data_IF_362571289734
#
_entry.id   IF_362571289734
#
_cell.length_a   1.000
_cell.length_b   1.000
_cell.length_c   1.000
_cell.angle_alpha   90.00
_cell.angle_beta   90.00
_cell.angle_gamma   90.00
#
_symmetry.space_group_name_H-M   'P 1'
#
loop_
_entity.id
_entity.type
_entity.pdbx_description
1 polymer ?
#
# COMPACT_ATOMS: atom_id res chain seq x y z
N UNK A 1 3.36 -49.08 12.86
CA UNK A 1 4.91 -47.89 13.05
C UNK A 1 5.13 -47.50 11.93
N UNK A 2 5.47 -48.02 10.62
CA UNK A 2 5.98 -47.79 9.74
C UNK A 2 5.42 -46.46 9.33
N UNK A 3 3.79 -46.82 8.82
CA UNK A 3 2.60 -45.28 8.51
C UNK A 3 3.01 -44.14 9.51
N UNK A 4 2.84 -44.41 11.08
CA UNK A 4 3.10 -43.35 11.45
C UNK A 4 4.48 -42.59 11.89
N UNK A 5 5.60 -43.54 11.18
CA UNK A 5 6.80 -42.81 10.84
C UNK A 5 6.96 -41.82 9.49
N UNK A 6 6.37 -42.84 8.83
CA UNK A 6 6.15 -42.02 7.37
C UNK A 6 5.14 -40.91 7.27
N UNK A 7 4.23 -40.83 8.19
CA UNK A 7 3.40 -39.22 8.31
C UNK A 7 4.27 -38.35 9.35
N UNK A 8 4.95 -38.71 10.09
CA UNK A 8 5.70 -38.09 10.91
C UNK A 8 6.77 -37.07 10.47
N UNK A 9 7.44 -38.15 9.39
CA UNK A 9 8.54 -37.27 8.54
C UNK A 9 7.86 -36.64 7.43
N UNK A 10 6.66 -37.17 7.08
CA UNK A 10 5.82 -36.03 6.02
C UNK A 10 5.69 -34.58 6.62
N UNK A 11 5.18 -34.64 8.01
CA UNK A 11 4.66 -33.28 8.43
C UNK A 11 6.19 -32.49 9.07
N UNK A 12 6.93 -33.14 9.14
CA UNK A 12 8.16 -32.78 9.48
C UNK A 12 8.76 -32.48 8.48
N UNK A 13 9.06 -32.40 7.08
CA UNK A 13 9.63 -32.03 6.50
C UNK A 13 8.91 -30.45 5.50
N UNK A 14 7.02 -30.64 5.67
CA UNK A 14 6.13 -29.53 5.95
C UNK A 14 6.54 -28.27 6.12
N UNK A 15 6.65 -29.14 7.79
CA UNK A 15 7.27 -28.14 8.77
C UNK A 15 9.10 -27.36 8.39
N UNK A 16 9.62 -27.96 8.20
CA UNK A 16 10.89 -27.35 7.63
C UNK A 16 11.07 -26.65 6.26
N UNK A 17 10.19 -26.92 5.27
CA UNK A 17 9.89 -26.24 3.79
C UNK A 17 9.06 -25.02 4.53
N UNK A 18 8.20 -24.92 5.27
CA UNK A 18 7.53 -23.52 5.79
C UNK A 18 8.64 -22.70 6.92
N UNK A 19 9.21 -22.89 7.34
CA UNK A 19 10.50 -22.23 8.01
C UNK A 19 11.17 -22.13 6.98
N UNK A 20 12.03 -22.36 6.20
CA UNK A 20 12.43 -22.08 5.20
C UNK A 20 12.04 -20.72 4.43
N UNK A 21 10.45 -20.86 3.97
CA UNK A 21 9.81 -19.92 3.01
C UNK A 21 9.88 -18.52 4.28
N UNK A 22 9.11 -18.96 5.18
CA UNK A 22 9.50 -17.77 5.96
C UNK A 22 10.20 -17.05 6.34
N UNK A 23 11.90 -17.83 6.46
CA UNK A 23 12.96 -17.13 6.72
C UNK A 23 13.46 -16.58 5.58
N UNK A 24 13.20 -17.06 3.97
CA UNK A 24 13.35 -16.28 2.82
C UNK A 24 12.46 -15.31 2.44
N UNK A 25 11.22 -15.20 2.78
CA UNK A 25 10.58 -13.81 2.50
C UNK A 25 10.71 -12.91 3.54
N UNK A 26 11.34 -13.28 4.97
CA UNK A 26 11.35 -12.36 6.12
C UNK A 26 12.97 -11.68 5.67
N UNK A 27 13.76 -12.64 5.32
CA UNK A 27 15.37 -12.35 4.86
C UNK A 27 14.95 -11.43 3.62
N UNK A 28 14.34 -11.32 3.02
CA UNK A 28 14.09 -10.48 1.71
C UNK A 28 13.88 -8.80 1.94
N UNK A 29 13.49 -8.76 3.63
CA UNK A 29 13.36 -7.31 3.52
C UNK A 29 14.89 -6.78 4.56
N UNK A 30 15.65 -7.65 5.23
CA UNK A 30 17.04 -6.85 5.19
C UNK A 30 18.00 -7.59 3.74
N UNK A 31 17.32 -7.74 2.67
CA UNK A 31 17.99 -7.74 1.26
C UNK A 31 17.35 -6.21 1.25
N UNK A 32 16.58 -5.89 1.43
CA UNK A 32 16.06 -4.34 1.23
C UNK A 32 16.74 -3.47 1.74
N UNK A 33 16.97 -3.54 3.19
CA UNK A 33 17.80 -2.90 3.81
C UNK A 33 19.23 -2.60 3.53
N UNK A 34 19.72 -3.44 3.06
CA UNK A 34 21.42 -3.29 2.76
C UNK A 34 21.64 -2.72 1.02
N UNK A 35 20.12 -3.49 0.31
CA UNK A 35 19.95 -2.41 -1.26
C UNK A 35 19.71 -0.88 -0.96
N UNK A 36 19.00 -0.71 -0.16
CA UNK A 36 18.63 0.89 0.39
C UNK A 36 19.86 1.12 0.46
N UNK A 37 20.61 0.85 1.67
CA UNK A 37 21.73 1.59 2.39
C UNK A 37 22.84 2.18 0.81
N UNK A 38 22.76 0.91 0.14
CA UNK A 38 23.75 1.23 -1.21
C UNK A 38 23.60 2.21 -2.05
N UNK A 39 21.81 2.57 -2.43
CA UNK A 39 21.54 2.67 -3.34
C UNK A 39 21.11 3.92 -3.09
N UNK A 40 21.05 4.68 -1.48
CA UNK A 40 19.72 5.99 -0.76
C UNK A 40 20.93 6.77 -1.60
N UNK A 41 22.56 7.07 -1.29
CA UNK A 41 22.80 8.67 -1.77
C UNK A 41 22.45 9.07 -3.14
N UNK A 42 22.97 8.15 -4.45
CA UNK A 42 22.52 8.63 -5.55
C UNK A 42 21.36 8.80 -5.49
N UNK A 43 20.37 7.86 -5.14
CA UNK A 43 19.49 8.04 -5.36
C UNK A 43 18.60 9.23 -5.05
N UNK A 44 18.95 9.23 -3.99
CA UNK A 44 18.23 10.95 -3.52
C UNK A 44 18.82 12.26 -4.30
N UNK A 45 20.18 12.03 -4.45
CA UNK A 45 20.75 12.90 -5.62
C UNK A 45 20.13 13.14 -7.40
N UNK A 46 19.77 11.83 -7.22
CA UNK A 46 18.91 12.01 -8.84
C UNK A 46 17.36 12.47 -8.25
N UNK A 47 16.24 11.92 -7.20
CA UNK A 47 15.62 13.09 -7.00
C UNK A 47 15.17 14.48 -6.85
N UNK A 48 16.74 15.11 -6.17
CA UNK A 48 16.85 16.40 -6.30
C UNK A 48 16.98 16.79 -7.55
N UNK A 49 17.81 16.10 -8.67
CA UNK A 49 17.83 16.24 -9.66
C UNK A 49 16.54 16.34 -10.80
N UNK A 50 15.69 15.28 -10.77
CA UNK A 50 14.73 16.05 -11.27
C UNK A 50 13.81 16.23 -10.49
N UNK A 51 13.63 16.90 -8.91
CA UNK A 51 12.67 18.02 -8.67
C UNK A 51 13.22 19.34 -8.69
N UNK A 52 14.51 19.36 -8.93
CA UNK A 52 15.09 20.66 -9.90
C UNK A 52 14.39 20.90 -11.58
N UNK A 53 14.00 19.77 -12.12
CA UNK A 53 13.99 20.48 -13.86
C UNK A 53 12.51 21.24 -13.45
N UNK A 54 13.18 22.42 -14.47
CA UNK A 54 11.90 23.69 -14.78
C UNK A 54 10.82 23.41 -15.45
N UNK A 55 9.50 23.61 -14.57
CA UNK A 55 8.12 23.77 -15.31
C UNK A 55 8.57 24.36 -16.42
N UNK A 56 7.52 24.43 -17.68
CA UNK A 56 6.90 25.53 -18.68
C UNK A 56 6.24 26.33 -17.69
N UNK A 57 5.90 27.51 -18.56
CA UNK A 57 5.31 28.38 -17.43
C UNK A 57 3.87 28.61 -17.79
N UNK A 58 3.33 28.79 -16.72
CA UNK A 58 1.76 28.36 -16.15
C UNK A 58 0.51 28.38 -17.66
N UNK A 59 0.74 29.75 -18.39
CA UNK A 59 0.14 28.87 -19.55
C UNK A 59 0.17 28.00 -20.25
N UNK A 60 1.57 26.92 -20.18
CA UNK A 60 1.73 25.76 -20.88
C UNK A 60 1.39 24.33 -20.17
N UNK A 61 1.31 25.19 -18.59
CA UNK A 61 0.72 24.02 -17.93
C UNK A 61 -0.23 22.81 -18.13
N UNK A 62 -0.63 21.81 -17.83
CA UNK A 62 -1.24 21.10 -18.42
C UNK A 62 -2.40 20.85 -17.79
N UNK A 63 -3.84 20.42 -17.83
CA UNK A 63 -4.90 20.69 -16.47
C UNK A 63 -4.66 19.00 -15.55
N UNK A 64 -4.93 19.29 -14.75
CA UNK A 64 -4.86 18.67 -13.76
C UNK A 64 -6.43 18.34 -13.33
N UNK A 65 -6.93 16.86 -12.78
CA UNK A 65 -7.65 16.43 -12.41
C UNK A 65 -7.45 15.62 -10.84
N UNK A 66 -7.97 16.79 -9.75
CA UNK A 66 -7.95 16.04 -8.31
C UNK A 66 -9.08 15.03 -8.20
N UNK A 67 -9.02 13.88 -7.74
CA UNK A 67 -9.85 13.21 -7.36
C UNK A 67 -9.83 12.60 -6.27
N UNK A 68 -11.19 12.85 -5.31
CA UNK A 68 -11.27 12.64 -3.90
C UNK A 68 -12.09 11.67 -3.41
N UNK A 69 -12.16 10.59 -3.91
CA UNK A 69 -12.93 9.51 -3.15
C UNK A 69 -13.61 9.70 -2.06
N UNK A 70 -14.89 9.02 -1.59
CA UNK A 70 -15.54 9.62 -0.24
C UNK A 70 -16.76 8.59 -0.54
N UNK A 71 -16.32 8.24 0.95
CA UNK A 71 -17.49 7.42 1.75
C UNK A 71 -18.19 7.57 2.64
N UNK A 72 -19.17 7.91 3.37
CA UNK A 72 -20.10 8.34 4.43
C UNK A 72 -18.47 8.74 5.20
N UNK A 73 -18.10 9.92 4.97
CA UNK A 73 -16.37 10.49 5.37
C UNK A 73 -16.72 12.00 5.56
N UNK A 74 -17.61 12.47 6.10
CA UNK A 74 -18.23 13.77 7.10
C UNK A 74 -17.08 14.62 7.70
N UNK A 75 -16.62 14.08 8.66
CA UNK A 75 -15.69 14.53 9.58
C UNK A 75 -14.13 15.19 8.57
N UNK A 76 -13.83 14.34 7.81
CA UNK A 76 -12.59 14.94 7.01
C UNK A 76 -12.88 15.41 5.78
N UNK A 77 -13.96 15.36 5.18
CA UNK A 77 -14.67 15.62 3.88
C UNK A 77 -14.21 17.42 3.58
N UNK A 78 -14.94 17.97 3.84
CA UNK A 78 -14.61 19.41 3.97
C UNK A 78 -12.84 20.09 4.24
N UNK A 79 -11.98 19.63 5.03
CA UNK A 79 -11.02 19.48 5.22
C UNK A 79 -9.63 18.78 3.68
N UNK A 80 -10.02 17.64 3.74
CA UNK A 80 -9.41 17.33 1.89
C UNK A 80 -10.01 17.74 0.93
N UNK A 81 -11.20 18.46 0.70
CA UNK A 81 -11.52 18.88 -0.57
C UNK A 81 -10.74 20.68 -0.58
N UNK A 82 -10.84 21.21 0.67
CA UNK A 82 -9.90 22.46 0.43
C UNK A 82 -8.36 22.77 0.37
N UNK A 83 -8.26 21.25 1.34
CA UNK A 83 -6.34 20.75 0.63
C UNK A 83 -6.16 20.77 -0.85
N UNK A 84 -7.42 20.46 -1.00
CA UNK A 84 -7.05 20.22 -2.51
C UNK A 84 -7.42 21.55 -3.59
N UNK A 85 -8.03 22.19 -3.24
CA UNK A 85 -8.15 23.62 -3.72
C UNK A 85 -7.00 24.79 -3.24
N UNK A 86 -6.24 24.22 -2.25
CA UNK A 86 -5.62 25.37 -1.99
C UNK A 86 -4.06 24.84 -2.42
N UNK A 87 -3.93 23.95 -3.50
CA UNK A 87 -2.77 23.26 -4.41
C UNK A 87 -2.23 24.41 -5.29
N UNK A 88 -1.34 25.07 -5.18
CA UNK A 88 -0.84 25.86 -6.35
C UNK A 88 -0.13 25.39 -7.57
N UNK A 89 -1.58 25.60 -8.46
CA UNK A 89 -1.90 25.54 -9.85
C UNK A 89 -2.99 26.33 -10.46
N UNK A 90 -2.46 26.93 -11.71
CA UNK A 90 -3.31 27.54 -12.58
C UNK A 90 -5.06 27.15 -12.13
N UNK A 91 -5.86 28.10 -11.53
CA UNK A 91 -7.32 27.79 -11.46
C UNK A 91 -7.99 27.33 -12.48
N UNK A 92 -7.69 27.98 -13.67
CA UNK A 92 -8.55 27.10 -15.03
C UNK A 92 -8.04 26.08 -15.19
N UNK A 93 -6.69 25.66 -14.49
CA UNK A 93 -6.13 24.27 -15.17
C UNK A 93 -6.26 23.07 -13.70
N UNK A 94 -7.04 23.81 -13.04
CA UNK A 94 -7.47 22.93 -11.48
C UNK A 94 -8.62 22.20 -11.52
N UNK A 95 -8.89 20.76 -11.79
CA UNK A 95 -10.43 20.33 -11.75
C UNK A 95 -10.50 19.31 -10.62
N UNK A 96 -11.55 19.76 -9.58
CA UNK A 96 -11.38 19.28 -8.37
C UNK A 96 -12.71 18.29 -8.46
N UNK A 97 -12.33 17.09 -8.37
CA UNK A 97 -13.82 15.95 -8.47
C UNK A 97 -14.13 15.14 -6.77
N UNK A 98 -15.26 15.40 -6.23
CA UNK A 98 -15.35 14.66 -4.74
C UNK A 98 -15.95 13.38 -5.33
N UNK A 99 -15.77 12.59 -5.46
CA UNK A 99 -16.56 10.62 -6.17
C UNK A 99 -17.43 10.08 -4.68
N UNK A 100 -18.50 10.56 -4.39
CA UNK A 100 -19.14 10.81 -3.63
C UNK A 100 -20.18 9.23 -3.76
N UNK A 101 -20.09 8.76 -2.87
CA UNK A 101 -20.76 7.03 -2.85
C UNK A 101 -21.17 7.27 -1.64
N UNK A 102 -21.57 8.44 -1.43
CA UNK A 102 -22.11 8.13 0.77
C UNK A 102 -23.45 7.93 0.23
N UNK A 103 -23.54 7.78 1.46
CA UNK A 103 -25.30 7.06 2.40
C UNK A 103 -26.06 7.76 3.09
N UNK A 104 -24.81 8.89 3.97
CA UNK A 104 -25.39 9.13 4.98
C UNK A 104 -25.54 10.86 4.49
N UNK A 105 -25.25 11.67 5.44
CA UNK A 105 -25.26 13.64 5.45
C UNK A 105 -24.26 13.86 4.90
N UNK A 106 -23.40 13.09 4.67
CA UNK A 106 -21.58 13.21 3.65
C UNK A 106 -21.92 13.66 1.98
N UNK A 107 -23.03 12.98 1.99
CA UNK A 107 -23.51 13.80 -0.04
C UNK A 107 -24.29 14.82 0.33
N UNK A 108 -24.47 15.29 1.26
CA UNK A 108 -25.12 16.65 1.28
C UNK A 108 -23.88 17.60 1.69
N UNK A 109 -23.13 17.10 2.40
CA UNK A 109 -21.88 18.29 2.75
C UNK A 109 -21.24 18.22 1.29
N UNK A 110 -20.76 16.98 0.68
CA UNK A 110 -20.32 17.40 -0.50
C UNK A 110 -20.74 18.28 -1.40
N UNK A 111 -21.91 17.96 -1.38
CA UNK A 111 -22.25 18.88 -2.79
C UNK A 111 -22.19 20.71 -2.39
N UNK A 112 -22.44 20.77 -0.73
CA UNK A 112 -22.51 22.06 -0.14
C UNK A 112 -21.12 22.62 -0.68
N UNK A 113 -20.07 21.99 0.14
CA UNK A 113 -18.59 22.19 0.02
C UNK A 113 -18.33 22.68 -1.59
N UNK A 114 -18.55 21.92 -2.42
CA UNK A 114 -18.45 21.80 -3.76
C UNK A 114 -19.03 23.42 -4.49
N UNK A 115 -20.04 23.66 -3.94
CA UNK A 115 -20.57 24.91 -4.18
C UNK A 115 -20.44 25.74 -3.40
N UNK A 116 -19.62 26.02 -2.45
CA UNK A 116 -19.18 27.22 -1.95
C UNK A 116 -17.84 27.59 -2.48
N UNK A 117 -17.23 26.49 -2.79
CA UNK A 117 -15.82 25.93 -3.77
C UNK A 117 -16.13 26.78 -5.37
N UNK A 118 -16.77 26.54 -5.50
CA UNK A 118 -17.45 27.37 -6.94
C UNK A 118 -17.90 28.83 -6.69
N UNK A 119 -18.50 29.00 -5.56
CA UNK A 119 -18.84 30.60 -5.36
C UNK A 119 -17.47 31.54 -5.13
N UNK A 120 -16.40 30.64 -4.82
CA UNK A 120 -14.95 30.82 -4.86
C UNK A 120 -14.46 31.11 -6.22
N UNK A 121 -14.79 31.07 -7.47
CA UNK A 121 -14.09 30.66 -8.43
C UNK A 121 -12.87 29.54 -8.59
N UNK A 122 -13.50 28.51 -7.91
CA UNK A 122 -12.95 26.99 -7.65
C UNK A 122 -14.16 25.89 -8.98
N UNK A 123 -12.81 25.23 -9.64
CA UNK A 123 -13.48 24.32 -10.31
C UNK A 123 -13.76 22.89 -9.59
N UNK A 124 -14.78 22.90 -8.96
CA UNK A 124 -15.27 21.72 -8.08
C UNK A 124 -16.51 21.43 -8.65
N UNK A 125 -16.56 19.77 -8.83
CA UNK A 125 -17.98 19.15 -8.43
C UNK A 125 -17.94 17.70 -7.71
N UNK A 126 -19.38 17.64 -7.33
CA UNK A 126 -19.57 16.70 -6.42
C UNK A 126 -20.17 15.79 -7.53
N UNK A 127 -19.44 14.08 -7.86
CA UNK A 127 -19.99 13.42 -8.41
C UNK A 127 -20.54 12.36 -7.82
N UNK A 128 -21.92 12.53 -7.14
CA UNK A 128 -22.68 11.18 -6.64
C UNK A 128 -23.07 10.18 -7.82
N UNK A 129 -22.27 8.97 -7.49
CA UNK A 129 -23.20 7.86 -8.26
C UNK A 129 -24.28 6.83 -6.65
N UNK A 130 -25.62 6.61 -7.88
CA UNK A 130 -26.46 5.70 -6.95
C UNK A 130 -25.82 4.33 -7.05
N UNK A 131 -25.19 3.56 -7.86
CA UNK A 131 -24.72 2.46 -8.05
C UNK A 131 -23.23 2.27 -7.31
N UNK A 132 -22.95 1.87 -6.05
CA UNK A 132 -21.20 1.49 -5.70
C UNK A 132 -20.58 0.18 -6.08
N UNK A 133 -21.11 -0.57 -7.57
CA UNK A 133 -20.55 -1.01 -7.87
C UNK A 133 -19.14 -0.66 -8.30
N UNK A 134 -18.03 -1.72 -7.92
CA UNK A 134 -16.23 -0.97 -8.11
C UNK A 134 -15.80 -0.45 -6.88
N UNK A 135 -16.82 -0.28 -6.01
CA UNK A 135 -16.20 0.74 -5.35
C UNK A 135 -15.23 2.05 -5.56
N UNK A 136 -14.28 1.98 -5.11
CA UNK A 136 -13.35 3.59 -5.12
C UNK A 136 -12.78 3.28 -6.61
N UNK A 137 -12.53 1.51 -7.41
CA UNK A 137 -11.90 1.73 -8.58
C UNK A 137 -13.22 1.92 -9.44
N UNK A 138 -14.37 1.86 -9.33
CA UNK A 138 -15.23 1.87 -10.03
C UNK A 138 -15.81 3.54 -10.33
N UNK A 139 -15.65 4.44 -9.15
CA UNK A 139 -15.72 5.43 -8.73
C UNK A 139 -14.61 6.10 -9.40
N UNK A 140 -13.68 5.95 -9.53
CA UNK A 140 -12.19 6.49 -10.32
C UNK A 140 -12.58 6.26 -11.77
N UNK A 141 -13.13 4.94 -12.04
CA UNK A 141 -13.12 4.73 -13.71
C UNK A 141 -14.13 5.79 -14.07
N UNK A 142 -15.64 5.75 -13.49
CA UNK A 142 -16.39 6.74 -14.14
C UNK A 142 -15.74 8.04 -14.09
N UNK A 143 -15.52 8.61 -13.05
CA UNK A 143 -15.28 10.19 -12.96
C UNK A 143 -14.19 10.30 -14.09
N UNK A 144 -13.37 9.23 -14.28
CA UNK A 144 -12.63 10.09 -15.73
C UNK A 144 -13.18 9.92 -16.96
N UNK A 145 -14.31 9.55 -17.45
CA UNK A 145 -15.03 10.03 -18.25
C UNK A 145 -15.63 10.97 -18.29
N UNK A 146 -16.01 12.02 -17.31
CA UNK A 146 -16.37 13.14 -17.01
C UNK A 146 -15.41 14.19 -17.48
N UNK A 147 -14.25 13.69 -17.90
CA UNK A 147 -12.99 14.62 -17.81
C UNK A 147 -12.12 14.58 -19.42
N UNK A 148 -11.65 15.15 -20.23
CA UNK A 148 -10.47 14.41 -21.04
C UNK A 148 -9.06 15.10 -21.02
N UNK A 149 -8.80 15.07 -19.86
CA UNK A 149 -7.38 15.59 -19.30
C UNK A 149 -6.58 14.48 -18.84
N UNK A 150 -5.49 14.77 -18.68
CA UNK A 150 -4.73 13.78 -19.03
C UNK A 150 -3.85 13.18 -17.51
N UNK A 151 -3.70 14.20 -16.68
CA UNK A 151 -3.45 13.93 -15.28
C UNK A 151 -4.33 14.07 -14.20
N UNK A 152 -4.26 12.51 -13.43
CA UNK A 152 -5.53 12.29 -12.61
C UNK A 152 -4.53 11.99 -10.84
N UNK A 153 -4.50 13.36 -10.10
CA UNK A 153 -3.91 13.56 -8.72
C UNK A 153 -5.44 12.99 -8.09
N UNK A 154 -4.60 11.87 -7.14
CA UNK A 154 -5.85 10.77 -6.19
C UNK A 154 -5.72 10.95 -4.80
N UNK A 155 -6.60 11.69 -3.91
CA UNK A 155 -5.75 11.72 -2.43
C UNK A 155 -6.98 11.34 -1.92
N UNK A 156 -7.16 10.29 -1.05
CA UNK A 156 -8.04 9.80 -0.21
C UNK A 156 -8.73 11.20 0.91
N UNK A 157 -9.94 11.04 1.33
CA UNK A 157 -10.49 12.02 1.72
C UNK A 157 -9.66 12.88 3.52
N UNK A 158 -8.84 12.02 3.80
CA UNK A 158 -8.18 12.49 5.07
C UNK A 158 -6.52 12.77 4.78
N UNK A 159 -6.57 12.52 3.51
CA UNK A 159 -4.74 13.81 3.18
C UNK A 159 -5.29 14.52 3.08
N UNK A 160 -4.27 15.40 3.26
CA UNK A 160 -3.49 16.96 3.15
C UNK A 160 -2.16 17.52 2.39
N UNK A 161 -2.42 17.26 1.04
CA UNK A 161 -1.31 17.44 0.11
C UNK A 161 -0.48 18.84 0.71
N UNK A 162 0.42 19.04 0.80
CA UNK A 162 1.43 20.35 0.74
C UNK A 162 0.62 20.93 -0.54
N UNK A 163 1.05 22.45 -0.35
CA UNK A 163 0.60 23.75 -1.77
C UNK A 163 1.29 22.70 -3.10
N UNK A 164 2.46 22.99 -2.61
CA UNK A 164 3.25 23.03 -4.20
C UNK A 164 3.42 21.18 -4.67
N UNK A 165 2.34 20.33 -4.40
CA UNK A 165 2.52 19.02 -4.69
C UNK A 165 2.30 18.70 -6.11
N UNK A 166 1.43 19.64 -6.88
CA UNK A 166 1.32 19.58 -8.11
C UNK A 166 2.73 19.70 -8.71
N UNK A 167 2.94 20.87 -8.49
CA UNK A 167 4.23 21.47 -9.42
C UNK A 167 5.71 20.46 -9.06
N UNK A 168 5.55 20.44 -8.30
CA UNK A 168 6.45 18.90 -7.40
C UNK A 168 6.84 18.10 -7.98
N UNK A 169 5.32 16.93 -8.29
CA UNK A 169 5.05 15.85 -9.21
C UNK A 169 5.30 15.95 -10.53
N UNK A 170 4.69 17.51 -11.60
CA UNK A 170 4.57 17.50 -12.56
C UNK A 170 5.81 17.88 -13.30
N UNK A 171 7.08 18.17 -12.56
CA UNK A 171 8.41 18.13 -12.60
C UNK A 171 9.02 16.99 -13.16
N UNK A 172 8.62 15.73 -12.44
CA UNK A 172 9.37 14.43 -12.71
C UNK A 172 8.00 14.18 -14.30
N UNK A 173 7.02 14.46 -14.81
CA UNK A 173 6.27 14.41 -16.10
C UNK A 173 7.09 14.91 -16.87
N UNK A 174 7.66 16.13 -17.15
CA UNK A 174 7.88 16.94 -17.53
C UNK A 174 9.73 15.95 -18.03
N UNK A 175 10.53 16.34 -16.81
CA UNK A 175 11.56 15.14 -16.77
C UNK A 175 11.38 13.64 -17.67
N UNK A 176 10.24 13.14 -17.24
CA UNK A 176 10.63 11.87 -17.91
C UNK A 176 8.62 11.14 -18.53
N UNK A 177 8.43 11.91 -19.39
CA UNK A 177 6.65 11.65 -20.01
C UNK A 177 6.55 10.26 -20.00
N UNK A 178 7.05 9.69 -20.46
CA UNK A 178 6.22 8.28 -20.00
C UNK A 178 6.01 7.45 -18.50
N UNK A 179 6.13 8.08 -17.69
CA UNK A 179 5.60 7.76 -16.26
C UNK A 179 4.55 7.64 -16.15
N UNK A 180 4.08 6.54 -15.66
CA UNK A 180 2.99 5.99 -15.30
C UNK A 180 1.83 6.63 -14.21
N UNK A 181 2.87 6.52 -12.86
CA UNK A 181 2.21 7.58 -12.01
C UNK A 181 3.26 8.08 -11.13
N UNK A 182 3.24 9.21 -10.88
CA UNK A 182 4.44 9.80 -9.34
C UNK A 182 3.51 9.49 -8.11
N UNK A 183 4.20 8.59 -7.05
CA UNK A 183 3.82 8.01 -5.94
C UNK A 183 4.52 9.08 -4.74
N UNK A 184 3.88 9.64 -4.21
CA UNK A 184 4.77 10.84 -3.12
C UNK A 184 4.66 9.59 -1.46
N UNK A 185 5.23 9.84 -0.59
CA UNK A 185 5.25 8.96 0.34
C UNK A 185 4.72 9.91 1.09
N UNK A 186 3.33 8.87 2.40
CA UNK A 186 2.78 8.87 3.04
C UNK A 186 3.60 9.51 4.35
N UNK A 187 2.89 10.53 5.37
CA UNK A 187 2.91 11.09 6.22
C UNK A 187 2.00 10.99 7.15
N UNK A 188 1.91 11.43 8.56
CA UNK A 188 0.70 11.46 9.44
C UNK A 188 0.54 12.33 10.19
N UNK A 189 -1.21 12.73 10.14
CA UNK A 189 -1.39 13.62 11.31
C UNK A 189 -1.44 13.35 12.77
N UNK A 190 -1.73 12.11 13.07
CA UNK A 190 -1.95 11.62 14.24
C UNK A 190 -0.50 10.57 14.91
N UNK A 191 0.57 10.39 14.58
CA UNK A 191 1.27 9.79 14.68
C UNK A 191 1.87 9.19 16.12
N UNK A 192 1.19 10.17 16.83
CA UNK A 192 1.61 9.71 18.65
C UNK A 192 0.41 10.12 19.58
N UNK A 193 -0.72 9.63 18.92
CA UNK A 193 -2.13 9.49 19.41
C UNK A 193 -1.94 8.55 20.18
N UNK A 194 -1.72 7.55 20.39
CA UNK A 194 -1.44 6.34 20.77
C UNK A 194 -0.24 5.48 20.55
N UNK A 195 -0.16 4.41 21.64
CA UNK A 195 0.97 3.13 21.03
C UNK A 195 0.44 2.32 19.53
N UNK A 196 -0.41 2.67 19.13
CA UNK A 196 -1.05 2.09 17.80
C UNK A 196 -0.96 2.83 16.40
N UNK A 197 -0.85 4.08 16.73
CA UNK A 197 -0.91 4.50 15.69
C UNK A 197 0.38 5.20 15.66
N UNK A 198 1.45 4.65 16.53
CA UNK A 198 2.88 5.01 16.97
C UNK A 198 3.67 3.62 16.08
N UNK A 199 2.88 2.43 16.79
CA UNK A 199 3.67 1.31 15.63
C UNK A 199 2.96 1.41 14.26
N UNK A 200 2.16 1.83 13.81
CA UNK A 200 2.10 2.23 12.45
C UNK A 200 2.58 2.82 11.54
N UNK A 201 2.83 4.13 12.77
CA UNK A 201 4.17 5.05 11.90
C UNK A 201 5.45 4.61 11.49
N UNK A 202 5.85 4.06 12.33
CA UNK A 202 7.04 3.56 12.37
C UNK A 202 7.41 1.88 11.36
N UNK A 203 6.19 1.28 11.16
CA UNK A 203 5.80 0.39 10.37
C UNK A 203 5.95 1.10 9.16
N UNK A 204 5.21 1.81 8.72
CA UNK A 204 4.93 2.58 7.32
C UNK A 204 6.11 3.32 7.06
N UNK A 205 6.34 4.25 8.16
CA UNK A 205 8.45 4.46 7.43
C UNK A 205 9.01 3.38 6.86
N UNK A 206 9.06 2.35 8.08
CA UNK A 206 10.14 1.14 7.18
C UNK A 206 9.48 0.93 5.89
N UNK A 207 7.91 0.78 5.16
CA UNK A 207 7.73 0.15 3.78
C UNK A 207 7.98 1.29 3.12
N UNK A 208 7.76 2.56 3.22
CA UNK A 208 7.92 3.61 2.57
C UNK A 208 9.38 4.07 2.55
N UNK A 209 9.89 4.31 3.58
CA UNK A 209 11.38 4.46 3.26
C UNK A 209 11.95 3.44 2.75
N UNK A 210 12.40 2.27 3.31
CA UNK A 210 13.03 0.96 2.91
C UNK A 210 12.09 0.42 1.70
N UNK A 211 11.08 -0.11 1.63
CA UNK A 211 10.76 -1.12 0.32
C UNK A 211 10.58 -0.70 -0.75
N UNK A 212 9.50 0.23 -0.52
CA UNK A 212 9.06 1.52 -1.91
C UNK A 212 10.20 2.11 -2.31
N UNK A 213 10.98 2.99 -1.52
CA UNK A 213 12.28 3.69 -2.29
C UNK A 213 12.95 3.13 -2.76
N UNK A 214 13.33 1.68 -2.06
CA UNK A 214 14.02 0.36 -2.63
C UNK A 214 13.91 0.32 -4.06
N UNK A 215 12.25 -0.67 -4.54
CA UNK A 215 12.04 -0.91 -5.52
C UNK A 215 12.24 -0.22 -6.54
N UNK A 216 11.53 1.11 -6.54
CA UNK A 216 11.86 2.19 -7.32
C UNK A 216 13.62 2.33 -7.72
N UNK A 217 14.20 2.62 -6.98
CA UNK A 217 15.82 2.88 -6.58
C UNK A 217 16.27 1.82 -7.73
N UNK A 218 16.02 0.24 -7.40
CA UNK A 218 16.46 -0.90 -8.15
C UNK A 218 15.68 -1.53 -9.77
N UNK A 219 14.49 -0.87 -9.95
CA UNK A 219 13.90 -0.41 -11.17
C UNK A 219 13.19 -1.95 -11.02
N UNK A 220 12.89 -2.31 -9.57
CA UNK A 220 11.62 -3.37 -9.20
C UNK A 220 9.82 -2.27 -9.47
N UNK A 221 9.41 -3.07 -9.86
CA UNK A 221 7.87 -3.09 -9.52
C UNK A 221 7.33 -2.12 -8.47
N UNK A 222 6.98 -0.79 -8.42
CA UNK A 222 6.65 0.52 -7.56
C UNK A 222 5.02 0.01 -7.74
N UNK A 223 4.47 -0.10 -6.58
CA UNK A 223 3.10 0.03 -6.44
C UNK A 223 2.86 0.94 -6.01
N UNK A 224 1.53 1.44 -6.76
CA UNK A 224 0.56 2.31 -6.05
C UNK A 224 0.15 2.37 -4.79
N UNK A 225 -0.22 3.19 -4.20
CA UNK A 225 -0.72 3.15 -2.67
C UNK A 225 -1.74 3.23 -2.54
N UNK A 226 -2.60 3.72 -3.78
CA UNK A 226 -4.16 4.23 -3.93
C UNK A 226 -4.59 5.70 -4.02
N UNK A 227 -3.33 6.22 -3.22
CA UNK A 227 -3.53 7.82 -2.60
C UNK A 227 -2.12 8.62 -2.73
N UNK A 228 -2.45 10.07 -3.06
CA UNK A 228 -0.65 10.65 -2.85
C UNK A 228 -0.07 10.45 -3.83
N UNK A 229 -0.99 10.56 -5.19
CA UNK A 229 -0.10 10.12 -6.55
C UNK A 229 -0.71 10.98 -7.80
N UNK A 230 0.06 11.21 -8.40
CA UNK A 230 -0.55 11.94 -9.77
C UNK A 230 -0.56 10.21 -11.26
N UNK A 231 -1.40 9.84 -11.26
CA UNK A 231 -1.48 9.47 -12.33
C UNK A 231 -2.30 9.78 -14.10
N UNK A 232 -1.11 9.26 -15.77
CA UNK A 232 -1.18 9.45 -16.43
C UNK A 232 -2.15 8.94 -17.14
N UNK A 233 -3.56 9.54 -17.74
CA UNK A 233 -4.58 8.78 -18.52
C UNK A 233 -3.56 7.84 -19.40
N UNK A 234 -2.75 7.54 -20.54
CA UNK A 234 -2.25 7.01 -20.90
C UNK A 234 -1.55 5.78 -20.36
N UNK A 235 -1.43 5.87 -19.02
CA UNK A 235 -1.33 4.78 -18.48
C UNK A 235 -2.13 3.83 -17.94
N UNK A 236 -3.42 4.77 -17.50
CA UNK A 236 -4.33 3.73 -16.76
C UNK A 236 -5.07 3.43 -17.58
N UNK A 237 -5.26 3.64 -19.43
CA UNK A 237 -5.32 3.13 -20.54
C UNK A 237 -5.03 2.23 -20.99
N UNK A 238 -4.20 2.24 -20.60
CA UNK A 238 -3.21 0.95 -21.29
C UNK A 238 -3.06 -0.10 -20.48
N UNK A 239 -2.79 0.17 -19.32
CA UNK A 239 -3.14 -1.21 -17.81
C UNK A 239 -4.79 -1.74 -18.41
N UNK A 240 -5.69 -1.10 -19.15
CA UNK A 240 -7.02 -1.42 -19.00
C UNK A 240 -7.45 -0.45 -18.43
N UNK A 241 -7.84 0.49 -17.54
CA UNK A 241 -8.38 1.19 -17.25
C UNK A 241 -8.55 0.73 -15.29
N UNK A 242 -9.24 1.69 -14.06
CA UNK A 242 -9.43 0.87 -13.03
C UNK A 242 -10.24 -0.44 -13.22
N UNK A 243 -9.99 -1.30 -12.18
CA UNK A 243 -10.95 -2.22 -12.25
C UNK A 243 -11.31 -2.38 -11.05
N UNK A 244 -13.06 -2.64 -10.67
CA UNK A 244 -13.96 -2.71 -9.49
C UNK A 244 -13.68 -4.08 -8.96
N UNK A 245 -13.14 -5.13 -9.86
CA UNK A 245 -13.23 -7.04 -9.39
C UNK A 245 -12.08 -6.98 -8.06
N UNK A 246 -11.71 -6.06 -7.59
CA UNK A 246 -10.68 -6.19 -6.24
C UNK A 246 -10.49 -5.32 -5.55
N UNK A 247 -10.29 -5.31 -4.39
CA UNK A 247 -10.50 -4.20 -3.25
C UNK A 247 -9.29 -3.63 -3.22
N UNK A 248 -7.68 -3.66 -4.35
CA UNK A 248 -6.71 -2.88 -4.26
C UNK A 248 -6.72 -2.45 -6.35
N UNK A 249 -7.52 -1.99 -6.37
CA UNK A 249 -7.67 -1.53 -7.80
C UNK A 249 -6.28 -0.84 -8.06
N UNK A 250 -5.43 -0.27 -7.15
CA UNK A 250 -4.48 0.64 -7.34
C UNK A 250 -3.01 -0.23 -7.76
N UNK A 251 -2.90 -1.51 -6.99
CA UNK A 251 -2.36 -2.92 -6.89
C UNK A 251 -1.79 -3.29 -8.10
N UNK A 252 -3.68 -3.86 -8.67
CA UNK A 252 -3.98 -4.41 -9.69
C UNK A 252 -3.54 -3.40 -10.82
N UNK A 253 -3.88 -2.05 -11.01
CA UNK A 253 -3.84 -1.64 -12.29
C UNK A 253 -1.95 -0.99 -12.39
N UNK A 254 -1.25 -0.98 -10.99
CA UNK A 254 0.06 -0.82 -11.30
C UNK A 254 0.71 -1.84 -12.32
N UNK A 255 0.45 -3.72 -11.56
CA UNK A 255 1.12 -4.56 -12.36
C UNK A 255 0.56 -4.70 -13.69
N UNK A 256 -0.62 -4.73 -14.16
CA UNK A 256 -1.01 -4.76 -15.77
C UNK A 256 -0.71 -3.98 -16.24
N UNK A 257 0.02 -2.12 -15.96
CA UNK A 257 0.68 -1.24 -16.76
C UNK A 257 2.06 -1.63 -16.49
N UNK A 258 2.58 -2.31 -15.50
CA UNK A 258 4.00 -2.34 -15.40
C UNK A 258 4.78 -3.38 -16.48
N UNK A 259 3.43 -4.60 -16.71
CA UNK A 259 3.78 -6.15 -17.71
C UNK A 259 3.99 -4.99 -18.88
N UNK A 260 3.08 -4.59 -19.12
CA UNK A 260 3.35 -3.21 -20.68
C UNK A 260 4.29 -2.37 -21.16
N UNK A 261 4.98 -2.12 -19.84
CA UNK A 261 6.50 -1.39 -19.81
C UNK A 261 6.37 0.29 -19.71
N UNK A 262 5.35 0.23 -18.36
CA UNK A 262 5.06 1.39 -17.77
C UNK A 262 6.14 1.43 -16.81
N UNK A 263 6.38 2.53 -16.32
CA UNK A 263 7.29 2.59 -14.99
C UNK A 263 6.60 3.89 -14.68
N UNK A 264 6.89 3.42 -12.94
CA UNK A 264 6.63 4.69 -12.14
C UNK A 264 7.83 5.06 -11.08
N UNK A 265 7.64 6.66 -10.36
CA UNK A 265 8.77 6.92 -10.00
C UNK A 265 7.95 7.39 -8.65
N UNK A 266 8.72 7.21 -7.46
CA UNK A 266 8.39 7.67 -6.35
C UNK A 266 9.27 8.94 -5.51
N UNK A 267 8.53 9.36 -4.63
CA UNK A 267 9.04 10.80 -4.51
C UNK A 267 9.51 10.56 -2.18
N UNK A 268 10.11 9.96 -2.30
CA UNK A 268 10.50 9.79 -0.64
C UNK A 268 10.93 11.31 0.01
N UNK A 269 11.10 12.55 -0.20
CA UNK A 269 11.30 13.95 0.21
C UNK A 269 10.02 14.41 0.25
N UNK A 270 8.89 14.04 -0.20
CA UNK A 270 7.98 14.48 -1.07
C UNK A 270 6.67 13.91 0.23
N UNK A 271 6.68 14.08 1.07
CA UNK A 271 5.50 14.11 2.68
C UNK A 271 3.97 14.42 2.46
N UNK A 272 3.16 13.89 2.29
CA UNK A 272 1.73 13.92 2.61
C UNK A 272 0.93 13.30 3.54
N UNK A 273 0.45 14.06 4.44
CA UNK A 273 0.27 13.96 5.93
C UNK A 273 -1.42 13.18 5.60
N UNK A 274 -1.39 12.15 6.24
CA UNK A 274 -3.22 11.80 6.68
C UNK A 274 -3.06 10.83 7.79
N UNK A 275 -4.10 10.19 8.14
CA UNK A 275 -4.60 10.36 9.30
C UNK A 275 -4.93 8.14 9.64
N UNK A 276 -4.19 7.62 10.59
CA UNK A 276 -3.68 6.39 10.95
C UNK A 276 -4.90 6.51 11.64
N UNK A 277 -5.46 4.97 11.45
CA UNK A 277 -6.95 4.75 12.23
C UNK A 277 -6.11 4.13 13.54
N UNK A 278 -6.62 4.76 14.68
CA UNK A 278 -6.46 5.05 16.20
C UNK A 278 -6.99 3.73 16.91
N UNK A 279 -7.89 3.02 16.48
CA UNK A 279 -8.80 2.25 16.92
C UNK A 279 -8.01 0.65 16.51
N UNK A 280 -8.19 -0.40 17.16
CA UNK A 280 -7.47 -1.60 16.97
C UNK A 280 -8.56 -2.17 15.84
N UNK A 281 -9.72 -2.03 15.89
CA UNK A 281 -10.65 -2.68 15.14
C UNK A 281 -10.82 -2.25 13.79
N UNK A 282 -10.64 -1.19 13.70
CA UNK A 282 -10.56 -0.28 12.10
C UNK A 282 -9.09 -0.73 11.31
N UNK A 283 -7.85 -0.82 12.49
CA UNK A 283 -6.65 -1.18 11.60
C UNK A 283 -6.62 -2.51 11.38
N UNK A 284 -7.44 -3.98 12.00
CA UNK A 284 -7.37 -4.84 11.60
C UNK A 284 -8.25 -4.88 10.34
N UNK A 285 -9.44 -4.54 10.02
CA UNK A 285 -10.13 -4.59 8.74
C UNK A 285 -9.03 -3.97 7.73
N UNK A 286 -8.43 -2.93 7.92
CA UNK A 286 -7.83 -2.35 7.17
C UNK A 286 -6.39 -3.42 6.50
N UNK A 287 -5.88 -3.93 7.48
CA UNK A 287 -4.87 -4.90 7.01
C UNK A 287 -5.13 -6.26 6.21
N UNK A 288 -6.74 -6.63 6.80
CA UNK A 288 -7.04 -7.95 6.26
C UNK A 288 -7.63 -7.23 4.59
N UNK A 289 -8.12 -6.07 4.64
CA UNK A 289 -7.92 -5.78 3.06
C UNK A 289 -6.64 -5.61 2.23
N UNK A 290 -6.10 -5.63 2.51
CA UNK A 290 -4.63 -5.24 2.22
C UNK A 290 -4.03 -6.66 1.71
N UNK A 291 -4.56 -7.66 2.93
CA UNK A 291 -3.72 -9.08 2.12
C UNK A 291 -4.89 -9.75 1.13
N UNK A 292 -6.03 -9.81 1.85
CA UNK A 292 -7.12 -10.23 0.68
C UNK A 292 -7.05 -9.56 -0.98
N UNK A 293 -6.39 -8.01 -1.02
CA UNK A 293 -6.13 -7.73 -2.23
C UNK A 293 -4.72 -8.64 -2.55
N UNK A 294 -3.69 -8.00 -2.28
CA UNK A 294 -2.44 -8.83 -2.43
C UNK A 294 -2.53 -10.43 -3.07
N UNK A 295 -3.49 -10.86 -2.16
CA UNK A 295 -3.40 -11.88 -2.33
C UNK A 295 -3.99 -12.86 -4.10
N UNK A 296 -5.24 -11.71 -4.12
CA UNK A 296 -5.96 -11.48 -5.58
C UNK A 296 -5.10 -11.54 -6.77
N UNK A 297 -4.23 -10.22 -6.73
CA UNK A 297 -3.34 -9.34 -7.15
C UNK A 297 -2.60 -10.41 -7.74
N UNK A 298 -1.65 -11.11 -6.78
CA UNK A 298 -0.70 -12.00 -7.13
C UNK A 298 -1.21 -13.30 -7.83
N UNK A 299 -2.41 -13.98 -7.20
CA UNK A 299 -3.08 -15.21 -8.34
C UNK A 299 -3.51 -14.54 -9.88
N UNK A 300 -3.35 -13.64 -9.89
CA UNK A 300 -3.98 -12.77 -10.67
C UNK A 300 -2.92 -12.36 -12.21
N UNK A 301 -1.82 -12.19 -11.38
CA UNK A 301 -0.66 -11.30 -11.89
C UNK A 301 0.73 -12.47 -12.26
N UNK A 302 0.70 -13.54 -11.70
CA UNK A 302 2.01 -14.42 -11.49
C UNK A 302 2.19 -14.73 -13.03
N UNK A 303 1.65 -15.57 -13.48
CA UNK A 303 1.19 -15.61 -15.34
C UNK A 303 1.87 -14.64 -16.23
N UNK A 304 1.60 -13.34 -16.51
CA UNK A 304 1.73 -12.84 -16.81
C UNK A 304 3.08 -12.08 -16.61
N UNK A 305 3.21 -12.12 -15.05
CA UNK A 305 4.74 -11.41 -14.54
C UNK A 305 5.52 -13.03 -15.54
N UNK A 306 5.60 -13.67 -15.43
CA UNK A 306 6.56 -14.81 -15.41
C UNK A 306 6.31 -14.97 -17.56
N UNK A 307 5.38 -14.99 -17.80
CA UNK A 307 5.53 -14.98 -19.23
C UNK A 307 6.08 -13.52 -20.33
N UNK A 308 6.04 -12.81 -19.70
CA UNK A 308 6.33 -11.17 -20.11
C UNK A 308 7.97 -11.60 -20.50
N UNK A 309 8.34 -10.90 -21.98
CA UNK A 309 9.90 -11.58 -21.90
C UNK A 309 10.58 -9.73 -22.00
N UNK A 310 9.77 -8.19 -21.87
CA UNK A 310 10.65 -7.72 -21.46
C UNK A 310 10.95 -7.07 -20.14
N UNK A 311 10.80 -8.18 -19.29
CA UNK A 311 11.07 -7.87 -18.22
C UNK A 311 12.04 -8.75 -17.29
N UNK A 312 13.13 -8.30 -16.71
CA UNK A 312 14.41 -8.67 -15.94
C UNK A 312 13.72 -10.11 -15.46
N UNK A 313 14.93 -11.08 -15.10
CA UNK A 313 15.06 -12.36 -14.14
C UNK A 313 14.70 -11.43 -12.67
N UNK A 314 15.62 -10.44 -12.16
CA UNK A 314 15.33 -9.91 -11.11
C UNK A 314 14.32 -9.15 -10.71
N UNK A 315 13.66 -8.40 -11.62
CA UNK A 315 12.69 -7.69 -11.48
C UNK A 315 11.20 -8.70 -11.49
N UNK A 316 11.57 -9.62 -12.07
CA UNK A 316 10.08 -10.81 -11.91
C UNK A 316 10.52 -11.50 -10.41
N UNK A 317 11.42 -12.00 -10.52
CA UNK A 317 11.60 -12.40 -8.94
C UNK A 317 11.38 -11.43 -7.90
N UNK A 318 10.91 -10.05 -7.77
CA UNK A 318 11.14 -8.73 -6.93
C UNK A 318 9.77 -8.62 -6.88
N UNK A 319 8.80 -9.07 -7.86
CA UNK A 319 7.60 -8.89 -8.11
C UNK A 319 6.79 -9.81 -7.58
N UNK A 320 7.30 -11.35 -7.44
CA UNK A 320 6.64 -12.17 -7.45
C UNK A 320 6.75 -12.28 -5.72
N UNK A 321 8.24 -11.94 -4.96
CA UNK A 321 8.43 -11.90 -3.80
C UNK A 321 7.37 -11.15 -2.78
N UNK A 322 7.15 -9.86 -3.75
CA UNK A 322 6.23 -8.56 -3.02
C UNK A 322 4.83 -9.15 -3.13
N UNK A 323 4.19 -9.81 -4.24
CA UNK A 323 2.94 -10.42 -4.08
C UNK A 323 2.86 -12.29 -3.39
N UNK A 324 3.87 -12.71 -3.19
CA UNK A 324 3.75 -13.31 -2.33
C UNK A 324 3.96 -13.16 -1.03
N UNK A 325 3.92 -12.51 -0.22
CA UNK A 325 4.01 -11.96 0.79
C UNK A 325 2.80 -12.14 1.30
N UNK A 326 1.30 -11.72 1.07
CA UNK A 326 0.65 -12.27 1.47
C UNK A 326 0.21 -13.47 1.99
N UNK A 327 1.18 -14.76 1.33
CA UNK A 327 1.26 -15.94 1.77
C UNK A 327 1.92 -16.40 2.82
N UNK A 328 2.96 -15.37 3.51
CA UNK A 328 3.07 -15.53 4.96
C UNK A 328 2.11 -15.61 6.40
N UNK A 329 1.17 -15.53 6.12
CA UNK A 329 0.56 -16.13 7.05
C UNK A 329 -0.44 -17.58 7.23
N UNK A 330 -0.73 -17.70 5.94
CA UNK A 330 -1.17 -19.88 5.59
C UNK A 330 -0.25 -20.16 5.90
N UNK A 331 1.12 -19.54 5.00
CA UNK A 331 2.32 -20.54 5.29
C UNK A 331 2.94 -20.68 7.25
N UNK A 332 2.43 -19.23 7.67
CA UNK A 332 2.95 -20.09 9.41
C UNK A 332 2.29 -21.11 9.64
N UNK A 333 0.53 -20.69 9.07
CA UNK A 333 -0.17 -21.89 9.85
C UNK A 333 0.06 -23.37 9.63
N UNK A 334 0.38 -23.34 7.98
CA UNK A 334 0.55 -24.35 8.14
C UNK A 334 1.67 -25.18 8.63
N UNK A 335 3.13 -24.48 8.89
CA UNK A 335 4.48 -24.59 9.35
C UNK A 335 3.78 -25.63 11.16
N UNK A 336 3.25 -24.02 11.75
CA UNK A 336 3.16 -24.93 12.89
C UNK A 336 2.13 -25.93 13.24
N UNK A 337 1.07 -26.16 12.32
CA UNK A 337 0.14 -27.43 12.58
C UNK A 337 0.81 -29.00 12.00
N UNK A 338 1.86 -28.45 11.00
CA UNK A 338 2.66 -29.36 10.54
C UNK A 338 3.48 -30.19 11.72
N UNK A 339 4.32 -28.99 12.11
CA UNK A 339 5.30 -29.13 13.03
C UNK A 339 4.60 -29.60 14.70
N UNK A 340 3.28 -29.16 14.97
CA UNK A 340 2.86 -30.21 16.25
C UNK A 340 2.25 -31.48 15.63
N UNK A 341 1.78 -31.69 14.36
CA UNK A 341 1.53 -33.23 14.31
C UNK A 341 2.46 -34.06 14.20
N UNK A 342 3.59 -33.56 13.58
CA UNK A 342 5.03 -34.77 13.61
C UNK A 342 5.61 -34.86 15.18
N UNK A 343 5.89 -33.57 15.94
CA UNK A 343 6.03 -33.76 17.33
C UNK A 343 4.77 -34.56 18.02
N UNK A 344 4.03 -35.02 17.70
CA UNK A 344 2.62 -35.57 18.26
C UNK A 344 2.60 -37.24 17.67
N UNK A 345 3.47 -37.50 16.43
CA UNK A 345 3.89 -38.55 16.00
C UNK A 345 4.75 -39.31 16.25
N UNK A 346 5.94 -38.09 16.28
CA UNK A 346 7.04 -39.08 16.42
C UNK A 346 8.18 -37.79 17.80
N UNK A 347 7.29 -38.09 19.05
CA UNK A 347 8.43 -37.68 20.27
C UNK A 347 9.63 -37.13 20.13
N UNK A 348 10.70 -38.45 19.69
CA UNK A 348 11.75 -38.25 19.11
C UNK A 348 12.39 -36.87 18.46
N UNK A 349 11.69 -36.54 17.54
CA UNK A 349 11.71 -34.93 16.83
C UNK A 349 11.60 -33.84 17.12
N UNK A 350 10.42 -33.71 18.47
CA UNK A 350 10.82 -32.37 19.26
C UNK A 350 11.81 -31.54 19.55
N UNK A 351 12.92 -32.00 20.01
CA UNK A 351 14.43 -31.18 20.30
C UNK A 351 14.59 -30.58 19.03
N UNK A 352 14.97 -31.06 17.65
CA UNK A 352 14.76 -30.66 16.37
C UNK A 352 13.98 -29.96 16.37
N UNK A 353 12.80 -29.90 16.03
CA UNK A 353 11.44 -29.21 15.66
C UNK A 353 11.19 -28.04 16.54
N UNK A 354 11.38 -27.44 17.75
CA UNK A 354 11.62 -26.89 19.23
C UNK A 354 13.23 -25.72 18.05
N UNK A 355 14.66 -26.73 17.91
CA UNK A 355 15.32 -25.42 17.64
C UNK A 355 14.89 -25.03 16.37
N UNK A 356 14.65 -25.80 15.23
CA UNK A 356 14.47 -25.05 14.18
C UNK A 356 13.15 -23.80 14.12
N UNK A 357 12.44 -24.08 15.25
CA UNK A 357 11.81 -23.08 15.76
C UNK A 357 11.88 -21.99 16.32
N UNK A 358 12.22 -22.10 17.13
CA UNK A 358 13.33 -21.03 18.03
C UNK A 358 14.06 -20.13 16.89
N UNK A 359 14.58 -20.95 16.26
CA UNK A 359 16.06 -20.43 14.98
C UNK A 359 15.27 -19.48 14.50
N UNK A 360 14.17 -19.74 13.63
CA UNK A 360 13.01 -19.23 12.68
C UNK A 360 13.06 -18.20 13.23
N UNK A 361 12.16 -18.32 14.01
CA UNK A 361 11.66 -16.67 15.09
C UNK A 361 12.88 -16.05 15.40
N UNK A 362 13.56 -16.43 15.78
CA UNK A 362 15.23 -15.68 16.25
C UNK A 362 15.34 -14.79 14.80
N UNK A 363 15.44 -15.73 13.84
CA UNK A 363 15.77 -14.82 12.10
C UNK A 363 14.98 -13.71 12.11
N UNK A 364 13.34 -14.65 12.11
CA UNK A 364 12.21 -13.37 11.83
C UNK A 364 12.28 -12.13 12.52
N UNK A 365 12.49 -12.22 13.93
CA UNK A 365 12.67 -11.06 14.46
C UNK A 365 13.58 -10.08 14.65
N UNK A 366 15.22 -10.65 14.30
CA UNK A 366 16.17 -10.12 13.78
C UNK A 366 15.70 -9.27 12.84
N UNK A 367 15.68 -10.03 11.52
CA UNK A 367 15.24 -8.53 10.30
C UNK A 367 14.03 -8.17 9.98
N UNK A 368 13.00 -8.26 11.25
CA UNK A 368 11.89 -7.29 11.23
C UNK A 368 12.43 -6.06 11.57
N UNK A 369 13.18 -6.52 12.99
CA UNK A 369 13.61 -5.37 13.62
C UNK A 369 14.82 -4.64 12.91
N UNK A 370 15.53 -5.33 12.48
CA UNK A 370 16.63 -4.52 11.01
C UNK A 370 15.99 -3.31 10.54
N UNK A 371 14.84 -4.16 10.19
CA UNK A 371 13.77 -3.31 8.91
C UNK A 371 13.25 -2.16 8.87
N UNK A 372 12.10 -2.16 10.61
CA UNK A 372 11.82 -1.72 11.54
C UNK A 372 12.72 0.11 11.70
N UNK A 373 13.89 -0.23 12.50
CA UNK A 373 14.79 0.92 12.49
C UNK A 373 15.16 1.51 11.58
N UNK A 374 15.79 0.72 10.45
CA UNK A 374 16.25 1.31 9.16
C UNK A 374 15.48 2.38 8.52
N UNK A 375 14.10 1.53 8.13
CA UNK A 375 12.96 3.07 7.52
C UNK A 375 12.64 3.91 9.01
N UNK A 376 12.18 4.24 10.03
CA UNK A 376 11.97 4.64 10.94
C UNK A 376 13.35 5.79 10.91
N UNK A 377 14.28 5.30 11.04
CA UNK A 377 15.57 6.00 11.18
C UNK A 377 16.03 6.83 9.88
N UNK A 378 15.81 6.15 8.60
CA UNK A 378 15.92 6.80 7.41
C UNK A 378 15.13 7.97 7.50
N UNK A 379 13.40 7.81 7.65
CA UNK A 379 12.58 8.87 7.41
C UNK A 379 12.24 10.04 8.47
N UNK A 380 13.05 9.55 9.23
CA UNK A 380 12.83 10.38 10.90
C UNK A 380 13.77 11.27 11.25
N UNK A 381 14.74 10.69 10.55
CA UNK A 381 16.11 11.33 10.76
C UNK A 381 17.11 11.24 12.29
N UNK A 382 16.31 10.10 12.80
CA UNK A 382 17.30 9.90 14.04
C UNK A 382 16.34 8.64 14.93
N UNK A 383 17.22 8.10 15.67
CA UNK A 383 16.85 6.79 16.22
C UNK A 383 15.66 6.92 17.46
N UNK A 384 14.92 6.01 17.53
CA UNK A 384 14.12 5.94 18.34
C UNK A 384 14.48 5.12 19.64
N UNK A 385 14.01 5.87 20.91
CA UNK A 385 14.57 5.48 22.08
C UNK A 385 14.59 3.84 22.35
N UNK A 386 15.37 3.01 23.10
CA UNK A 386 15.33 1.85 22.63
C UNK A 386 14.11 0.93 23.81
N UNK A 387 13.79 1.62 24.60
CA UNK A 387 12.21 1.18 25.51
C UNK A 387 11.17 2.02 24.40
N UNK A 388 11.26 2.68 23.75
CA UNK A 388 9.97 3.16 22.94
C UNK A 388 9.85 1.72 21.93
N UNK A 389 10.81 1.76 21.43
CA UNK A 389 11.14 0.94 20.06
C UNK A 389 11.26 -0.84 20.80
N UNK A 390 11.39 -0.59 21.63
CA UNK A 390 10.17 -2.21 22.16
C UNK A 390 9.11 -2.45 22.24
N UNK A 391 8.25 -1.12 22.77
CA UNK A 391 7.12 -1.29 23.06
C UNK A 391 6.44 -1.17 21.57
N UNK A 392 6.54 -0.55 20.54
CA UNK A 392 6.38 -0.38 19.18
C UNK A 392 6.56 -2.43 18.76
N UNK A 393 7.82 -2.75 18.94
CA UNK A 393 8.04 -4.12 18.82
C UNK A 393 6.63 -5.14 19.18
N UNK A 394 6.92 -5.47 20.66
CA UNK A 394 5.57 -5.87 21.35
C UNK A 394 4.25 -5.65 20.43
N UNK A 395 4.05 -4.51 20.11
CA UNK A 395 2.63 -4.05 19.68
C UNK A 395 2.65 -4.57 18.23
N UNK A 396 3.81 -4.89 17.26
CA UNK A 396 3.97 -5.20 15.95
C UNK A 396 3.77 -6.72 16.29
N UNK A 397 4.20 -7.22 16.60
CA UNK A 397 4.41 -8.75 16.90
C UNK A 397 2.74 -9.24 17.47
N UNK A 398 1.98 -8.71 18.33
CA UNK A 398 0.71 -8.95 18.70
C UNK A 398 -0.12 -8.35 17.98
N UNK A 399 0.46 -7.35 17.01
CA UNK A 399 -0.45 -7.16 15.51
C UNK A 399 -0.79 -8.32 14.81
N UNK A 400 0.71 -8.84 14.55
CA UNK A 400 0.45 -9.81 13.46
C UNK A 400 -0.05 -11.31 13.51
N UNK A 401 0.19 -11.50 15.26
CA UNK A 401 -0.59 -13.21 15.81
C UNK A 401 -2.38 -12.33 15.60
N UNK A 402 -2.81 -11.11 15.93
CA UNK A 402 -4.40 -10.86 15.73
C UNK A 402 -4.73 -10.92 14.58
N UNK A 403 -3.90 -10.37 13.28
CA UNK A 403 -4.06 -10.50 12.21
C UNK A 403 -4.29 -12.46 11.49
N UNK A 404 -3.32 -12.81 12.40
CA UNK A 404 -3.58 -14.46 12.06
C UNK A 404 -4.63 -15.07 12.64
N UNK A 405 -5.03 -14.66 13.53
CA UNK A 405 -6.33 -15.24 14.23
C UNK A 405 -7.42 -14.93 13.52
N UNK A 406 -7.64 -13.72 13.51
CA UNK A 406 -8.48 -13.07 12.60
C UNK A 406 -8.82 -13.65 11.08
N UNK A 407 -7.40 -13.59 10.36
CA UNK A 407 -7.32 -14.21 9.18
C UNK A 407 -8.50 -15.90 9.17
N UNK A 408 -7.86 -16.63 10.45
CA UNK A 408 -8.05 -18.01 10.45
C UNK A 408 -9.82 -18.02 10.61
N UNK A 409 -9.92 -17.00 11.50
CA UNK A 409 -11.61 -16.75 12.03
C UNK A 409 -12.47 -16.34 10.33
N UNK A 410 -12.13 -16.08 9.66
CA UNK A 410 -12.53 -15.14 8.62
C UNK A 410 -12.63 -16.21 7.59
N UNK A 411 -11.76 -17.72 6.76
CA UNK A 411 -11.45 -18.32 6.60
C UNK A 411 -12.31 -19.54 6.74
N UNK A 412 -12.19 -19.63 8.31
CA UNK A 412 -12.54 -21.07 8.75
C UNK A 412 -14.55 -20.70 8.12
N UNK A 413 -14.78 -19.55 8.70
CA UNK A 413 -16.19 -18.59 8.12
C UNK A 413 -16.72 -18.36 6.89
N UNK A 414 -15.58 -18.51 5.64
CA UNK A 414 -15.98 -18.74 4.29
C UNK A 414 -15.88 -20.06 3.85
N UNK A 415 -15.22 -20.91 4.23
CA UNK A 415 -15.25 -22.22 4.19
C UNK A 415 -16.62 -22.81 4.80
N UNK A 416 -17.45 -22.11 5.63
CA UNK A 416 -18.59 -22.96 6.34
C UNK A 416 -19.89 -22.02 5.64
N UNK A 417 -19.60 -21.00 4.88
CA UNK A 417 -20.77 -20.13 4.05
C UNK A 417 -20.50 -20.07 2.78
N UNK A 418 -22.13 -19.78 2.28
CA UNK A 418 -22.03 -19.55 0.67
C UNK A 418 -21.04 -18.25 0.55
N UNK A 419 -20.36 -18.76 -0.68
CA UNK A 419 -19.42 -17.35 -1.04
C UNK A 419 -20.46 -15.75 -0.99
N UNK A 420 -20.12 -15.36 -0.67
CA UNK A 420 -20.21 -13.36 -0.22
C UNK A 420 -19.80 -12.81 -1.25
N UNK A 421 -20.78 -11.54 -2.21
CA UNK A 421 -19.97 -10.76 -2.63
C UNK A 421 -18.63 -10.00 -1.84
N UNK A 422 -17.72 -9.49 -2.52
CA UNK A 422 -16.97 -8.78 -2.36
C UNK A 422 -17.47 -7.49 -1.25
N UNK A 423 -17.10 -6.79 -0.29
CA UNK A 423 -17.46 -6.01 0.56
C UNK A 423 -16.48 -5.12 0.75
N UNK A 424 -16.32 -3.85 0.27
CA UNK A 424 -15.74 -2.89 1.18
C UNK A 424 -15.93 -2.23 2.33
N UNK A 425 -15.40 -2.56 3.16
CA UNK A 425 -15.37 -1.98 4.10
C UNK A 425 -14.61 -0.71 4.92
N UNK A 426 -15.62 0.02 5.11
CA UNK A 426 -14.28 1.80 5.08
C UNK A 426 -13.15 1.67 6.47
N UNK A 427 -12.52 2.29 6.27
CA UNK A 427 -11.69 3.33 7.65
C UNK A 427 -12.48 4.16 8.31
N UNK A 428 -13.30 4.16 9.14
CA UNK A 428 -14.08 5.71 9.61
C UNK A 428 -12.69 6.04 10.44
N UNK A 429 -12.47 7.49 9.93
CA UNK A 429 -11.50 8.65 10.07
C UNK A 429 -12.80 9.57 11.12
N UNK A 430 -11.29 10.06 12.51
CA UNK A 430 -12.25 10.92 13.43
C UNK A 430 -12.48 12.54 12.89
N UNK A 431 -11.16 12.82 11.81
CA UNK A 431 -11.12 14.28 11.28
C UNK A 431 -9.97 15.14 12.73
N UNK A 432 -8.96 14.82 12.94
CA UNK A 432 -8.02 14.92 13.90
C UNK A 432 -7.01 16.20 13.23
#
# INVERSE_FOLDING_TARGET
MVIVNTLALLFGAIFLGCCMLLAAFIGSLLYMVVLNHRLRAKALEREEDLLSTPLPPDTELPHVVVQIPSFNEGPVLRRGVEAAAALDWPRDKLHIQILDDSTDETAALARTVAAELCAKGFDVVALQRTDRSGFKGGALHEAMQHTPHDYFAIFDVDYVPPSDFLRTCMRVFVAKPRTAFVQARFDFLNPHENALTEMQMVTLDAHLGIEQATRYWAGHPLPFNGTCGIWQRAAIEAGGGWKGDTVTEDLDLTYRGWVKGWRSVFLVSVPVPGELPADRKTWLRQQQRWQDGFRHVGLRMVWPILRSRDITLSAKLAALLHLCMALNQPVLLIGIVSGVLAGLLAPALKPVLWLVFFATLAWVLFCATTFLRAGHNFIRGGEMPPGRFAVVLLRFVSGQLAMLLRSLMVHAGKALSRPKPIVFDRTPKKGS
#
